data_IF_416464117252
#
_entry.id   IF_416464117252
#
_cell.length_a   1.000
_cell.length_b   1.000
_cell.length_c   1.000
_cell.angle_alpha   90.00
_cell.angle_beta   90.00
_cell.angle_gamma   90.00
#
_symmetry.space_group_name_H-M   'P 1'
#
loop_
_entity.id
_entity.type
_entity.pdbx_description
1 polymer ?
#
# COMPACT_ATOMS: atom_id res chain seq x y z
N UNK A 1 -10.74 -35.65 -13.45
CA UNK A 1 -10.71 -33.99 -12.81
C UNK A 1 -9.69 -33.54 -12.57
N UNK A 2 -8.45 -33.05 -12.91
CA UNK A 2 -7.45 -32.03 -12.46
C UNK A 2 -7.70 -31.21 -11.09
N UNK A 3 -6.89 -31.47 -10.08
CA UNK A 3 -7.29 -30.04 -9.52
C UNK A 3 -6.84 -28.80 -9.90
N UNK A 4 -7.71 -27.57 -9.81
CA UNK A 4 -7.54 -26.20 -10.29
C UNK A 4 -6.18 -26.16 -9.41
N UNK A 5 -4.69 -25.48 -10.26
CA UNK A 5 -3.67 -24.96 -8.79
C UNK A 5 -4.48 -23.57 -8.42
N UNK A 6 -4.72 -23.35 -6.92
CA UNK A 6 -4.26 -22.75 -6.37
C UNK A 6 -3.05 -21.98 -6.56
N UNK A 7 -3.75 -20.62 -7.32
CA UNK A 7 -2.57 -19.60 -7.69
C UNK A 7 -2.25 -18.94 -6.25
N UNK A 8 -1.82 -19.40 -5.43
CA UNK A 8 -1.18 -19.13 -4.21
C UNK A 8 0.57 -17.95 -4.59
N UNK A 9 -0.20 -16.91 -5.98
CA UNK A 9 0.93 -16.01 -5.36
C UNK A 9 1.28 -15.21 -4.74
N UNK A 10 2.31 -15.84 -3.63
CA UNK A 10 2.92 -15.16 -2.27
C UNK A 10 3.63 -14.21 -2.24
N UNK A 11 2.28 -13.02 -2.32
CA UNK A 11 2.78 -11.64 -2.41
C UNK A 11 3.11 -11.70 -0.68
N UNK A 12 4.48 -11.13 -0.91
CA UNK A 12 4.92 -10.98 0.58
C UNK A 12 5.42 -9.46 0.37
N UNK A 13 4.80 -8.59 0.85
CA UNK A 13 5.19 -6.91 0.53
C UNK A 13 6.19 -6.48 1.02
N UNK A 14 7.03 -7.39 2.37
CA UNK A 14 8.11 -7.53 2.99
C UNK A 14 9.05 -7.56 2.29
N UNK A 15 9.65 -8.76 0.80
CA UNK A 15 10.38 -9.78 0.38
C UNK A 15 11.42 -8.42 0.26
N UNK A 16 11.42 -7.54 -0.43
CA UNK A 16 12.25 -6.60 -0.69
C UNK A 16 13.28 -5.76 0.39
N UNK A 17 12.47 -5.56 0.64
CA UNK A 17 12.60 -5.22 2.62
C UNK A 17 13.62 -5.97 3.40
N UNK A 18 13.34 -7.24 3.10
CA UNK A 18 14.03 -8.55 4.02
C UNK A 18 15.41 -9.09 3.41
N UNK A 19 15.39 -8.66 2.36
CA UNK A 19 16.80 -8.89 1.38
C UNK A 19 17.76 -8.18 1.92
N UNK A 20 17.06 -6.96 2.30
CA UNK A 20 18.14 -5.42 2.75
C UNK A 20 18.87 -5.72 4.51
N UNK A 21 17.55 -5.91 4.93
CA UNK A 21 17.38 -5.89 6.51
C UNK A 21 17.27 -6.93 7.30
N UNK A 22 18.29 -7.07 8.25
CA UNK A 22 17.70 -8.13 9.59
C UNK A 22 16.43 -8.17 10.04
N UNK A 23 15.42 -9.72 10.70
CA UNK A 23 14.35 -9.28 10.91
C UNK A 23 13.76 -7.92 11.93
N UNK A 24 14.78 -8.29 12.90
CA UNK A 24 14.64 -7.11 14.02
C UNK A 24 14.19 -5.55 13.09
N UNK A 25 15.05 -5.12 12.46
CA UNK A 25 14.74 -4.46 11.49
C UNK A 25 13.91 -3.71 10.42
N UNK A 26 13.33 -4.97 10.13
CA UNK A 26 12.09 -5.47 9.08
C UNK A 26 10.90 -4.65 9.93
N UNK A 27 10.82 -5.68 11.41
CA UNK A 27 10.18 -5.57 12.55
C UNK A 27 9.60 -4.39 12.67
N UNK A 28 10.85 -3.41 13.31
CA UNK A 28 10.73 -2.26 13.78
C UNK A 28 10.05 -0.42 12.86
N UNK A 29 10.89 -1.21 11.15
CA UNK A 29 10.68 -0.58 10.13
C UNK A 29 8.83 -0.89 9.62
N UNK A 30 8.15 -1.62 10.00
CA UNK A 30 7.07 -2.25 10.00
C UNK A 30 6.12 -1.58 11.00
N UNK A 31 6.60 -1.98 12.38
CA UNK A 31 5.82 -1.31 13.69
C UNK A 31 5.57 0.19 13.40
N UNK A 32 7.04 1.07 12.85
CA UNK A 32 6.87 2.16 12.50
C UNK A 32 6.04 2.90 11.02
N UNK A 33 5.99 2.21 10.19
CA UNK A 33 5.22 2.06 8.64
C UNK A 33 3.77 1.87 9.10
N UNK A 34 2.97 1.23 9.56
CA UNK A 34 1.66 0.60 9.80
C UNK A 34 0.84 1.77 10.43
N UNK A 35 1.20 2.85 11.54
CA UNK A 35 0.28 3.92 11.84
C UNK A 35 0.40 4.95 10.73
N UNK A 36 1.20 5.15 10.26
CA UNK A 36 1.58 6.37 9.09
C UNK A 36 0.78 5.89 7.88
N UNK A 37 0.86 4.64 7.35
CA UNK A 37 -0.31 4.12 6.23
C UNK A 37 -1.45 3.76 6.48
N UNK A 38 -1.79 3.82 7.61
CA UNK A 38 -3.21 3.74 8.13
C UNK A 38 -3.33 5.59 7.83
N UNK A 39 -3.07 6.28 8.41
CA UNK A 39 -3.04 7.50 8.21
C UNK A 39 -3.12 8.20 7.28
N UNK A 40 -2.34 8.18 6.17
CA UNK A 40 -2.21 8.74 5.03
C UNK A 40 -3.25 8.15 4.29
N UNK A 41 -3.40 6.59 4.18
CA UNK A 41 -4.74 5.79 4.10
C UNK A 41 -5.69 6.33 3.48
N UNK A 42 -6.46 6.44 5.03
CA UNK A 42 -7.91 7.55 5.49
C UNK A 42 -7.94 8.58 4.67
N UNK A 43 -6.77 9.60 4.97
CA UNK A 43 -6.30 11.01 4.49
C UNK A 43 -6.75 10.90 2.89
N UNK A 44 -6.01 10.04 1.93
CA UNK A 44 -6.25 9.70 0.62
C UNK A 44 -7.65 9.73 0.48
N UNK A 45 -8.14 8.97 0.96
CA UNK A 45 -9.80 8.13 0.71
C UNK A 45 -10.67 9.41 0.61
N UNK A 46 -10.02 10.48 2.10
CA UNK A 46 -10.83 11.39 2.01
C UNK A 46 -11.04 12.29 1.41
N UNK A 47 -9.41 12.74 0.67
CA UNK A 47 -9.47 13.66 -0.59
C UNK A 47 -9.81 13.15 -1.91
N UNK A 48 -9.90 12.06 -2.31
CA UNK A 48 -10.01 11.17 -3.67
C UNK A 48 -11.92 11.40 -3.40
N UNK A 49 -12.19 11.25 -2.36
CA UNK A 49 -14.31 11.11 -2.08
C UNK A 49 -14.73 12.83 -2.07
N UNK A 50 -13.86 13.08 -1.72
CA UNK A 50 -14.57 14.81 -1.69
C UNK A 50 -13.96 15.73 -2.70
N UNK A 51 -12.74 14.97 -3.67
CA UNK A 51 -12.53 15.32 -5.01
C UNK A 51 -11.47 16.49 -4.57
N UNK A 52 -10.64 16.47 -3.61
CA UNK A 52 -9.49 17.43 -3.04
C UNK A 52 -8.54 17.19 -3.85
N UNK A 53 -8.15 17.45 -5.22
CA UNK A 53 -7.27 16.45 -5.98
C UNK A 53 -5.33 17.30 -5.19
N UNK A 54 -5.39 18.21 -5.16
CA UNK A 54 -4.22 18.96 -4.35
C UNK A 54 -3.77 18.53 -2.84
N UNK A 55 -4.90 17.76 -2.13
CA UNK A 55 -4.42 17.17 -1.40
C UNK A 55 -4.40 15.34 -1.09
N UNK A 56 -4.73 14.93 -2.32
CA UNK A 56 -4.89 13.90 -2.59
C UNK A 56 -3.58 13.26 -2.99
N UNK A 57 -2.84 14.13 -4.02
CA UNK A 57 -1.57 14.16 -4.78
C UNK A 57 -0.70 13.94 -3.47
N UNK A 58 -0.70 14.78 -2.78
CA UNK A 58 0.21 15.02 -1.69
C UNK A 58 -0.34 13.61 -0.50
N UNK A 59 -1.35 13.07 -0.02
CA UNK A 59 -1.21 12.04 0.70
C UNK A 59 -0.48 10.87 -0.29
N UNK A 60 -0.62 10.94 -1.59
CA UNK A 60 -0.07 9.65 -2.64
C UNK A 60 1.37 10.00 -2.39
N UNK A 61 2.02 10.98 -2.19
CA UNK A 61 3.44 11.64 -2.66
C UNK A 61 3.66 10.59 -1.10
N UNK A 62 3.20 11.29 0.13
CA UNK A 62 3.59 10.46 1.54
C UNK A 62 3.41 9.37 1.82
N UNK A 63 2.51 8.72 1.28
CA UNK A 63 2.03 6.75 0.99
C UNK A 63 3.38 6.47 0.00
N UNK A 64 3.70 7.00 -0.96
CA UNK A 64 4.25 6.02 -1.79
C UNK A 64 6.02 6.24 -1.12
N UNK A 65 6.31 6.76 -0.32
CA UNK A 65 7.30 7.60 0.27
C UNK A 65 7.56 6.22 1.64
N UNK A 66 6.80 6.03 2.45
CA UNK A 66 6.55 5.53 3.15
C UNK A 66 6.38 3.80 2.84
N UNK A 67 6.09 3.62 1.92
CA UNK A 67 6.15 2.43 0.94
C UNK A 67 7.01 2.01 -0.23
N UNK A 68 7.45 2.55 -0.31
CA UNK A 68 8.78 2.44 -1.57
C UNK A 68 9.93 1.95 -1.15
N UNK A 69 9.92 1.17 0.13
CA UNK A 69 11.18 -0.10 0.05
C UNK A 69 10.19 -1.59 0.78
N UNK A 70 8.71 -1.32 0.13
CA UNK A 70 7.92 -2.32 0.11
C UNK A 70 7.51 -3.12 -1.37
N UNK A 71 7.54 -4.02 -1.67
CA UNK A 71 7.18 -4.88 -2.50
C UNK A 71 5.96 -4.62 -3.39
N UNK A 72 5.73 -3.68 -3.79
CA UNK A 72 3.90 -2.87 -3.83
C UNK A 72 3.88 -1.93 -4.93
N UNK A 73 4.78 -2.32 -6.12
CA UNK A 73 5.28 -2.00 -7.55
C UNK A 73 3.85 -1.00 -7.78
N UNK A 74 2.52 -1.98 -8.10
CA UNK A 74 1.59 -2.01 -8.63
C UNK A 74 0.74 -0.62 -7.66
N UNK A 75 0.60 -0.83 -6.83
CA UNK A 75 -0.07 0.24 -5.80
C UNK A 75 0.67 1.64 -6.08
N UNK A 76 2.68 1.82 -5.96
CA UNK A 76 3.18 2.65 -6.31
C UNK A 76 2.80 3.22 -7.57
N UNK A 77 2.87 2.82 -8.72
CA UNK A 77 2.39 2.89 -10.30
C UNK A 77 1.11 3.97 -9.57
N UNK A 78 -0.22 3.09 -8.98
CA UNK A 78 -1.50 3.90 -8.58
C UNK A 78 -1.04 5.26 -7.85
N UNK A 79 -0.36 5.18 -7.23
CA UNK A 79 -0.28 6.82 -5.96
C UNK A 79 0.60 7.53 -6.88
N UNK A 80 1.06 7.28 -8.05
CA UNK A 80 1.78 8.22 -9.11
C UNK A 80 0.82 8.69 -10.22
N UNK A 81 -0.21 7.91 -10.54
CA UNK A 81 -1.49 8.64 -11.34
C UNK A 81 -1.99 9.53 -10.37
N UNK A 82 -2.53 9.24 -9.27
CA UNK A 82 -2.67 10.44 -8.39
C UNK A 82 -2.09 11.66 -8.23
N UNK A 83 -0.53 11.35 -8.15
CA UNK A 83 0.53 12.44 -8.05
C UNK A 83 0.22 13.59 -8.85
N UNK A 84 0.10 12.55 -10.13
CA UNK A 84 0.19 13.73 -11.59
C UNK A 84 -0.76 14.72 -11.83
N UNK A 85 -2.00 14.18 -10.84
CA UNK A 85 -3.67 14.83 -11.43
C UNK A 85 -3.87 14.94 -13.09
N UNK A 86 -3.64 13.92 -13.94
CA UNK A 86 -3.20 14.03 -15.10
C UNK A 86 -3.77 13.15 -16.03
N UNK A 87 -4.86 12.59 -14.92
CA UNK A 87 -5.44 11.39 -15.65
C UNK A 87 -7.24 11.51 -15.09
N UNK A 88 -7.93 11.37 -16.32
CA UNK A 88 -8.84 11.07 -16.12
C UNK A 88 -9.43 10.14 -15.09
N UNK A 89 -8.74 9.26 -15.62
CA UNK A 89 -8.95 7.63 -14.54
C UNK A 89 -8.59 8.06 -12.45
N UNK A 90 -8.56 8.83 -12.41
CA UNK A 90 -8.57 9.18 -11.12
C UNK A 90 -9.85 9.42 -10.49
N UNK A 91 -10.55 9.99 -11.64
CA UNK A 91 -11.81 10.89 -11.06
C UNK A 91 -12.97 9.00 -11.49
N UNK A 92 -12.57 8.55 -12.15
CA UNK A 92 -13.29 7.27 -11.76
C UNK A 92 -13.69 6.22 -10.75
N UNK A 93 -14.84 6.14 -10.47
CA UNK A 93 -14.84 4.95 -8.63
C UNK A 93 -14.47 3.88 -8.55
N UNK A 94 -14.04 3.24 -9.98
CA UNK A 94 -13.51 2.36 -9.85
C UNK A 94 -11.93 1.78 -9.28
N UNK A 95 -11.31 2.93 -10.21
CA UNK A 95 -9.85 3.66 -9.91
C UNK A 95 -9.71 4.01 -8.47
N UNK A 96 -10.62 4.58 -8.07
CA UNK A 96 -10.76 5.10 -6.54
C UNK A 96 -10.76 3.78 -5.28
N UNK A 97 -11.53 2.59 -5.66
CA UNK A 97 -11.99 1.50 -5.25
C UNK A 97 -10.67 0.67 -5.27
N UNK A 98 -10.30 0.62 -6.48
CA UNK A 98 -8.86 -0.22 -6.75
C UNK A 98 -7.85 0.38 -5.32
N UNK A 99 -7.66 1.61 -5.70
CA UNK A 99 -6.36 2.06 -4.88
C UNK A 99 -6.51 1.60 -2.70
N UNK A 100 -8.22 1.85 -2.86
CA UNK A 100 -8.67 1.91 -1.46
C UNK A 100 -8.26 0.51 -1.15
N UNK A 101 -8.39 -0.70 -2.01
CA UNK A 101 -8.46 -2.06 -1.77
C UNK A 101 -6.91 -2.26 -1.88
N UNK A 102 -6.18 -1.89 -2.74
CA UNK A 102 -4.51 -1.97 -2.43
C UNK A 102 -3.75 -1.73 -0.95
N UNK A 103 -4.34 -0.23 -0.83
CA UNK A 103 -4.25 -0.06 0.48
C UNK A 103 -4.51 -0.55 1.90
N UNK A 104 -5.65 -0.91 1.87
CA UNK A 104 -6.10 -1.94 2.74
C UNK A 104 -5.59 -3.27 3.17
N UNK A 105 -5.14 -4.29 1.92
CA UNK A 105 -4.95 -5.09 1.89
C UNK A 105 -2.81 -5.08 2.38
N UNK A 106 -2.24 -4.06 1.87
CA UNK A 106 -1.21 -3.48 2.51
C UNK A 106 -1.35 -3.88 3.87
N UNK A 107 -2.26 -2.72 4.68
CA UNK A 107 -2.19 -2.54 5.76
C UNK A 107 -2.56 -4.04 6.43
N UNK A 108 -3.52 -4.57 5.87
CA UNK A 108 -3.78 -6.06 7.00
C UNK A 108 -2.65 -6.89 6.29
N UNK A 109 -1.85 -7.05 5.45
CA UNK A 109 -0.82 -7.69 5.35
C UNK A 109 0.51 -7.33 6.63
N UNK A 110 0.53 -6.39 6.45
CA UNK A 110 2.02 -5.75 7.55
C UNK A 110 1.21 -6.09 9.01
N UNK A 111 0.05 -5.73 8.86
CA UNK A 111 -0.55 -5.91 10.57
C UNK A 111 -0.65 -7.70 11.04
N UNK A 112 -0.51 -8.23 9.97
CA UNK A 112 -0.27 -10.48 9.91
C UNK A 112 1.32 -9.82 10.81
N UNK A 113 1.77 -9.33 9.63
CA UNK A 113 3.16 -9.58 9.75
C UNK A 113 3.75 -9.32 11.33
N UNK A 114 3.20 -7.89 11.99
CA UNK A 114 3.57 -7.89 13.39
C UNK A 114 2.72 -8.71 14.27
N UNK A 115 1.55 -9.19 13.65
CA UNK A 115 1.20 -10.53 14.91
C UNK A 115 1.77 -11.64 14.59
N UNK A 116 2.23 -11.84 13.62
CA UNK A 116 2.64 -13.71 13.75
C UNK A 116 4.59 -13.59 14.09
N UNK A 117 4.72 -12.52 14.52
CA UNK A 117 6.67 -12.62 14.88
C UNK A 117 6.65 -13.64 15.70
N UNK A 118 7.42 -14.72 15.63
CA UNK A 118 8.14 -15.75 15.98
C UNK A 118 9.45 -14.95 17.01
N UNK A 119 8.93 -15.36 18.82
CA UNK A 119 9.97 -14.79 19.63
C UNK A 119 11.06 -15.39 19.35
#
# INVERSE_FOLDING_TARGET
MNPTPTVNTGYDPIEKLSALLTPAQVFKFVQQAVPELKLAHASLQHSLINQQWADASKQAHRLKSTISLLSVDSLVHNLDLIESADSTAVESSDFRELVASQCQQLVDSLESYLNNKPD
#
